data_IF_064595509436
#
_entry.id   IF_064595509436
#
_cell.length_a   1.000
_cell.length_b   1.000
_cell.length_c   1.000
_cell.angle_alpha   90.00
_cell.angle_beta   90.00
_cell.angle_gamma   90.00
#
_symmetry.space_group_name_H-M   'P 1'
#
loop_
_entity.id
_entity.type
_entity.pdbx_description
1 polymer ?
#
# COMPACT_ATOMS: atom_id res chain seq x y z
N UNK A 1 -23.38 30.19 -7.38
CA UNK A 1 -23.31 30.18 -5.63
C UNK A 1 -21.98 29.78 -5.34
N UNK A 2 -21.49 28.28 -5.65
CA UNK A 2 -20.68 27.72 -5.74
C UNK A 2 -19.08 28.48 -4.60
N UNK A 3 -18.86 29.07 -6.44
CA UNK A 3 -17.70 29.89 -6.43
C UNK A 3 -17.59 31.35 -5.09
N UNK A 4 -18.24 31.46 -4.75
CA UNK A 4 -18.86 32.67 -3.12
C UNK A 4 -18.35 31.51 -1.82
N UNK A 5 -19.28 30.53 -1.82
CA UNK A 5 -18.63 29.45 -0.77
C UNK A 5 -17.30 28.91 -1.28
N UNK A 6 -16.97 28.74 -2.24
CA UNK A 6 -15.26 28.53 -1.96
C UNK A 6 -14.30 29.44 -1.51
N UNK A 7 -14.72 30.59 -2.30
CA UNK A 7 -13.83 31.88 -1.90
C UNK A 7 -13.51 32.16 -0.45
N UNK A 8 -15.16 31.85 -0.02
CA UNK A 8 -15.35 32.61 1.81
C UNK A 8 -14.92 31.15 2.58
N UNK A 9 -14.52 29.63 2.20
CA UNK A 9 -14.10 28.43 2.74
C UNK A 9 -12.86 28.78 2.75
N UNK A 10 -12.02 28.84 2.07
CA UNK A 10 -10.52 29.66 1.43
C UNK A 10 -10.09 30.28 2.76
N UNK A 11 -10.75 31.40 3.05
CA UNK A 11 -10.52 32.38 3.76
C UNK A 11 -10.49 32.21 5.15
N UNK A 12 -11.69 31.39 5.41
CA UNK A 12 -11.75 30.60 7.14
C UNK A 12 -11.05 30.04 6.90
N UNK A 13 -10.50 29.28 6.26
CA UNK A 13 -9.47 27.96 6.76
C UNK A 13 -8.06 28.97 6.95
N UNK A 14 -7.78 29.72 5.88
CA UNK A 14 -6.74 30.65 6.14
C UNK A 14 -6.74 31.06 7.67
N UNK A 15 -7.76 31.57 8.05
CA UNK A 15 -8.39 32.24 9.68
C UNK A 15 -7.94 31.50 10.62
N UNK A 16 -7.87 30.03 10.14
CA UNK A 16 -8.02 29.21 11.28
C UNK A 16 -6.75 28.14 11.15
N UNK A 17 -5.65 28.94 10.93
CA UNK A 17 -4.46 28.69 10.74
C UNK A 17 -4.23 27.52 9.60
N UNK A 18 -4.68 27.50 8.70
CA UNK A 18 -4.25 26.00 7.38
C UNK A 18 -3.05 26.53 7.17
N UNK A 19 -1.71 25.76 7.12
CA UNK A 19 -0.54 25.88 7.31
C UNK A 19 0.43 26.38 6.07
N UNK A 20 -0.33 26.10 5.16
CA UNK A 20 0.13 26.30 3.51
C UNK A 20 -0.88 26.53 2.76
N UNK A 21 -1.02 28.12 2.45
CA UNK A 21 -1.52 29.23 1.41
C UNK A 21 -1.98 27.84 -0.03
N UNK A 22 -1.09 27.73 -0.61
CA UNK A 22 -0.61 27.86 -1.52
C UNK A 22 -1.11 25.49 -2.29
N UNK A 23 -1.06 24.92 -0.85
CA UNK A 23 -2.12 23.95 -0.90
C UNK A 23 -3.26 23.55 -0.86
N UNK A 24 -3.63 24.82 -0.23
CA UNK A 24 -5.80 24.53 0.03
C UNK A 24 -6.17 24.09 -0.91
N UNK A 25 -5.80 24.34 -2.10
CA UNK A 25 -6.90 23.59 -3.45
C UNK A 25 -6.22 22.79 -4.08
N UNK A 26 -7.26 21.33 -3.94
CA UNK A 26 -7.42 20.34 -4.83
C UNK A 26 -8.99 19.60 -5.45
N UNK A 27 -8.44 19.29 -6.43
CA UNK A 27 -10.14 18.49 -6.86
C UNK A 27 -11.47 18.50 -6.12
N UNK A 28 -10.64 17.83 -5.03
CA UNK A 28 -12.01 16.96 -4.25
C UNK A 28 -12.94 18.59 -3.38
N UNK A 29 -11.96 19.50 -3.47
CA UNK A 29 -12.34 20.77 -2.57
C UNK A 29 -13.91 21.31 -3.38
N UNK A 30 -13.79 21.49 -4.69
CA UNK A 30 -14.97 21.72 -5.86
C UNK A 30 -16.08 20.46 -5.70
N UNK A 31 -15.82 19.31 -5.33
CA UNK A 31 -16.54 17.91 -5.22
C UNK A 31 -17.64 18.15 -4.08
N UNK A 32 -16.66 18.86 -2.60
CA UNK A 32 -17.55 18.76 -1.50
C UNK A 32 -18.63 20.08 -1.46
N UNK A 33 -17.79 21.58 -1.91
CA UNK A 33 -18.70 22.29 -2.32
C UNK A 33 -20.24 22.26 -3.01
N UNK A 34 -19.86 20.84 -4.20
CA UNK A 34 -21.35 20.83 -4.62
C UNK A 34 -22.09 19.93 -3.85
N UNK A 35 -21.45 18.49 -3.08
CA UNK A 35 -22.31 18.07 -2.30
C UNK A 35 -23.11 18.58 -1.05
N UNK A 36 -22.00 19.95 -0.76
CA UNK A 36 -23.01 20.75 0.50
C UNK A 36 -24.07 21.13 -0.02
N UNK A 37 -23.74 22.19 -1.03
CA UNK A 37 -24.93 22.99 -1.91
C UNK A 37 -26.13 21.91 -2.92
N UNK A 38 -26.51 20.58 -2.40
CA UNK A 38 -27.24 19.69 -2.88
C UNK A 38 -26.99 18.83 -3.94
N UNK A 39 -25.47 18.64 -4.38
CA UNK A 39 -25.60 17.94 -5.79
C UNK A 39 -25.09 16.66 -5.69
N UNK A 40 -24.74 16.43 -4.67
CA UNK A 40 -24.00 14.61 -4.46
C UNK A 40 -23.98 14.26 -3.14
N UNK A 41 -23.51 12.83 -3.37
CA UNK A 41 -23.48 12.33 -1.91
C UNK A 41 -22.40 12.93 -1.05
N UNK A 42 -22.54 13.54 0.47
CA UNK A 42 -21.88 14.68 0.99
C UNK A 42 -21.13 13.50 1.78
N UNK A 43 -21.49 12.14 2.00
CA UNK A 43 -20.15 11.27 2.57
C UNK A 43 -18.92 10.80 1.62
N UNK A 44 -19.11 10.50 0.33
CA UNK A 44 -18.44 9.91 -0.49
C UNK A 44 -17.42 10.94 -0.68
N UNK A 45 -18.16 12.70 -0.61
CA UNK A 45 -17.09 13.95 -1.04
C UNK A 45 -16.30 14.13 0.29
N UNK A 46 -16.67 13.83 1.37
CA UNK A 46 -15.63 13.73 2.58
C UNK A 46 -14.92 13.20 2.61
N UNK A 47 -14.96 11.86 1.91
CA UNK A 47 -14.48 10.97 1.62
C UNK A 47 -12.95 10.70 1.13
N UNK A 48 -13.41 11.54 0.00
CA UNK A 48 -11.91 11.85 -0.87
C UNK A 48 -11.50 12.78 -0.82
N UNK A 49 -12.45 13.81 -0.25
CA UNK A 49 -11.62 14.66 0.49
C UNK A 49 -9.92 14.64 1.47
N UNK A 50 -10.44 13.74 2.57
CA UNK A 50 -9.64 13.54 3.60
C UNK A 50 -8.64 12.41 2.78
N UNK A 51 -8.95 11.57 1.60
CA UNK A 51 -7.52 11.06 0.95
C UNK A 51 -6.72 11.90 0.49
N UNK A 52 -7.78 13.06 0.04
CA UNK A 52 -6.65 14.05 -0.90
C UNK A 52 -5.85 14.46 0.47
N UNK A 53 -6.46 15.21 1.23
CA UNK A 53 -5.51 16.02 2.13
C UNK A 53 -4.07 15.10 2.80
N UNK A 54 -5.00 13.89 3.16
CA UNK A 54 -3.50 12.78 3.58
C UNK A 54 -2.77 12.49 2.68
N UNK A 55 -2.68 12.51 1.14
CA UNK A 55 -1.56 12.42 0.28
C UNK A 55 -0.83 13.84 0.13
N UNK A 56 -1.45 14.90 0.57
CA UNK A 56 -1.12 16.36 0.83
C UNK A 56 -0.20 16.41 1.67
N UNK A 57 -0.64 15.75 2.95
CA UNK A 57 0.30 15.59 4.11
C UNK A 57 0.00 16.45 5.47
N UNK A 58 -1.27 17.19 4.45
CA UNK A 58 -2.13 17.64 5.38
C UNK A 58 -2.58 16.75 7.04
N UNK A 59 -2.20 17.33 8.16
CA UNK A 59 -2.59 16.72 9.17
C UNK A 59 -4.02 16.73 9.72
N UNK A 60 -4.85 15.21 10.31
CA UNK A 60 -6.26 15.18 10.45
C UNK A 60 -7.04 16.34 11.17
N UNK A 61 -6.33 16.70 11.99
CA UNK A 61 -6.85 17.85 13.08
C UNK A 61 -7.04 18.89 12.33
N UNK A 62 -6.08 19.40 11.23
CA UNK A 62 -5.89 20.53 10.36
C UNK A 62 -7.16 20.76 9.36
N UNK A 63 -7.59 19.45 8.85
CA UNK A 63 -8.28 19.08 7.59
C UNK A 63 -9.61 18.67 8.07
N UNK A 64 -10.08 18.09 9.26
CA UNK A 64 -11.10 18.75 10.03
C UNK A 64 -11.66 19.84 10.68
N UNK A 65 -10.64 20.97 10.77
CA UNK A 65 -11.17 22.36 10.87
C UNK A 65 -11.33 22.79 9.59
N UNK A 66 -10.90 22.74 8.44
CA UNK A 66 -10.99 22.89 7.38
C UNK A 66 -12.35 22.72 6.97
N UNK A 67 -12.54 21.27 6.74
CA UNK A 67 -13.77 21.02 6.94
C UNK A 67 -15.04 21.65 7.68
N UNK A 68 -14.75 21.70 9.14
CA UNK A 68 -15.16 22.93 9.75
C UNK A 68 -15.69 24.29 9.30
N UNK A 69 -14.74 24.99 8.76
CA UNK A 69 -14.50 25.93 8.42
C UNK A 69 -15.62 25.93 7.10
N UNK A 70 -15.75 24.90 6.36
CA UNK A 70 -16.68 24.85 4.95
C UNK A 70 -18.02 24.75 5.54
N UNK A 71 -18.50 24.26 6.79
CA UNK A 71 -20.08 24.20 7.27
C UNK A 71 -20.09 25.62 8.24
N UNK A 72 -19.12 26.06 8.29
CA UNK A 72 -19.27 27.24 9.08
C UNK A 72 -19.41 28.55 8.24
N UNK A 73 -19.36 28.63 6.48
CA UNK A 73 -19.45 29.64 5.99
C UNK A 73 -20.81 29.05 5.00
N UNK A 74 -21.35 28.39 5.29
CA UNK A 74 -22.97 27.43 4.40
C UNK A 74 -23.90 27.61 5.69
N UNK A 75 -23.42 28.13 6.55
CA UNK A 75 -24.65 28.60 7.54
C UNK A 75 -25.36 27.32 8.35
N UNK A 76 -24.93 26.39 8.38
CA UNK A 76 -25.21 24.70 8.82
C UNK A 76 -24.31 24.50 10.34
N UNK A 77 -24.11 25.69 10.54
CA UNK A 77 -23.55 25.20 12.07
C UNK A 77 -21.87 24.86 12.07
N UNK A 78 -21.91 23.34 12.06
CA UNK A 78 -20.99 22.33 12.34
C UNK A 78 -20.94 21.66 11.33
N UNK A 79 -20.01 20.71 10.77
CA UNK A 79 -20.29 19.19 9.92
C UNK A 79 -20.71 18.13 10.86
N UNK A 80 -21.82 17.64 9.96
CA UNK A 80 -22.61 16.19 10.78
C UNK A 80 -21.58 15.21 11.31
N UNK A 81 -21.85 14.69 11.63
CA UNK A 81 -20.89 13.30 12.48
C UNK A 81 -20.81 12.45 11.05
N UNK A 82 -21.58 12.43 9.88
CA UNK A 82 -21.05 11.35 9.17
C UNK A 82 -20.27 12.03 8.33
N UNK A 83 -20.22 12.86 8.22
CA UNK A 83 -18.99 13.77 6.98
C UNK A 83 -17.93 13.69 7.97
N UNK A 84 -18.00 14.11 9.39
CA UNK A 84 -16.38 14.10 9.92
C UNK A 84 -15.83 12.79 9.76
N UNK A 85 -16.89 11.16 9.90
CA UNK A 85 -16.15 10.15 10.05
C UNK A 85 -15.84 10.11 8.42
N UNK A 86 -16.68 10.08 7.91
CA UNK A 86 -16.53 9.60 6.65
C UNK A 86 -15.07 10.51 6.32
N UNK A 87 -15.03 11.65 6.01
CA UNK A 87 -13.06 12.66 6.29
C UNK A 87 -12.30 11.69 7.41
N UNK A 88 -12.37 11.27 8.18
CA UNK A 88 -11.71 10.92 8.76
C UNK A 88 -11.08 9.65 8.20
N UNK A 89 -11.96 8.29 8.03
CA UNK A 89 -12.11 7.41 7.36
C UNK A 89 -10.92 7.38 6.44
N UNK A 90 -11.52 8.37 5.41
CA UNK A 90 -10.64 8.71 3.67
C UNK A 90 -9.13 9.03 4.02
N UNK A 91 -8.73 10.06 5.45
CA UNK A 91 -7.69 10.23 5.91
C UNK A 91 -6.88 9.07 6.30
N UNK A 92 -7.35 8.53 7.07
CA UNK A 92 -6.72 7.39 7.81
C UNK A 92 -6.66 6.18 6.78
N UNK A 93 -7.22 5.80 5.95
CA UNK A 93 -7.15 4.81 4.74
C UNK A 93 -5.81 5.51 3.66
N UNK A 94 -5.05 6.51 3.47
CA UNK A 94 -4.42 7.04 2.60
C UNK A 94 -2.95 7.66 3.64
N UNK A 95 -3.29 7.66 4.73
CA UNK A 95 -2.46 8.14 5.67
C UNK A 95 -1.60 6.64 5.77
N UNK A 96 -2.07 5.32 6.42
CA UNK A 96 -1.53 4.44 6.78
C UNK A 96 -1.20 3.46 5.24
N UNK A 97 -1.79 3.97 4.52
CA UNK A 97 -0.87 3.22 2.77
C UNK A 97 0.41 3.30 2.91
N UNK A 98 1.04 4.40 2.81
CA UNK A 98 2.53 4.47 2.98
C UNK A 98 2.89 4.03 3.59
N UNK A 99 2.70 4.64 5.23
CA UNK A 99 3.36 3.54 6.23
C UNK A 99 3.17 2.48 5.82
N UNK A 100 2.78 1.35 5.40
CA UNK A 100 2.84 -0.06 4.54
C UNK A 100 3.86 -0.49 3.93
N UNK A 101 4.23 0.98 2.84
CA UNK A 101 5.19 0.50 2.21
C UNK A 101 6.01 1.10 2.50
N UNK A 102 6.18 1.79 3.33
CA UNK A 102 7.50 2.48 4.18
C UNK A 102 8.19 1.39 4.65
N UNK A 103 7.06 0.12 5.49
CA UNK A 103 8.10 -0.74 6.37
C UNK A 103 9.15 -1.43 5.67
N UNK A 104 10.47 -1.88 6.25
CA UNK A 104 10.99 -2.61 5.58
C UNK A 104 10.79 -4.14 5.97
N UNK A 105 9.71 -4.44 6.52
CA UNK A 105 9.21 -5.74 7.06
C UNK A 105 7.47 -5.58 6.92
N UNK A 106 6.70 -7.03 6.84
CA UNK A 106 5.66 -7.01 6.34
C UNK A 106 5.30 -7.32 8.07
N UNK A 107 4.35 -6.98 8.74
CA UNK A 107 4.08 -7.17 10.05
C UNK A 107 3.58 -8.15 10.14
N UNK A 108 2.95 -8.86 9.54
CA UNK A 108 1.74 -10.66 9.12
C UNK A 108 2.98 -11.44 9.02
N UNK A 109 3.98 -11.42 8.15
CA UNK A 109 4.83 -12.42 7.53
C UNK A 109 6.35 -12.23 7.95
N UNK A 110 6.57 -11.17 8.62
CA UNK A 110 7.70 -11.00 9.07
C UNK A 110 9.06 -10.97 7.50
N UNK A 111 8.24 -10.70 6.35
CA UNK A 111 9.13 -11.25 5.19
C UNK A 111 9.30 -9.72 4.72
N UNK A 112 10.68 -9.31 3.92
CA UNK A 112 10.43 -7.84 3.51
C UNK A 112 9.69 -7.35 2.15
N UNK A 113 8.96 -6.41 2.61
CA UNK A 113 7.94 -5.68 1.81
C UNK A 113 8.78 -5.52 -0.02
N UNK A 114 7.61 -5.54 -0.91
CA UNK A 114 8.05 -5.20 -1.91
C UNK A 114 8.71 -3.82 -2.50
N UNK A 115 8.68 -2.53 -1.58
CA UNK A 115 9.83 -1.32 -1.17
C UNK A 115 10.61 -1.73 -0.95
N UNK A 116 11.05 -2.85 0.05
CA UNK A 116 12.78 -2.82 0.49
C UNK A 116 13.27 -4.06 -0.66
N UNK A 117 12.34 -4.64 -1.20
CA UNK A 117 12.84 -5.31 -2.02
C UNK A 117 13.95 -4.80 -3.26
N UNK A 118 12.83 -3.80 -3.75
CA UNK A 118 13.02 -2.73 -4.83
C UNK A 118 14.38 -2.27 -4.56
N UNK A 119 15.20 -2.20 -3.27
CA UNK A 119 16.05 -1.22 -2.47
C UNK A 119 17.01 -2.00 -2.27
N UNK A 120 16.75 -3.58 -2.23
CA UNK A 120 18.06 -4.49 -2.01
C UNK A 120 18.61 -4.78 -3.34
N UNK A 121 17.49 -5.10 -4.40
CA UNK A 121 17.73 -5.06 -5.87
C UNK A 121 18.44 -3.95 -6.51
N UNK A 122 17.92 -2.51 -6.55
CA UNK A 122 19.48 -1.70 -6.65
C UNK A 122 20.79 -1.51 -5.83
N UNK A 123 20.63 -2.13 -4.87
CA UNK A 123 22.16 -2.42 -4.43
C UNK A 123 22.88 -4.00 -4.69
N UNK A 124 22.23 -4.56 -5.51
CA UNK A 124 22.53 -5.73 -5.68
C UNK A 124 23.23 -5.62 -7.17
N UNK A 125 22.08 -4.90 -8.15
CA UNK A 125 22.84 -4.20 -9.42
C UNK A 125 23.65 -3.06 -9.53
N UNK A 126 24.05 -2.42 -8.43
CA UNK A 126 25.07 -1.83 -7.76
C UNK A 126 26.82 -2.73 -7.96
N UNK A 127 26.24 -3.85 -7.38
CA UNK A 127 27.33 -4.85 -7.17
C UNK A 127 27.75 -5.51 -8.55
N UNK A 128 27.48 -7.06 -8.20
CA UNK A 128 27.06 -8.23 -9.56
C UNK A 128 26.15 -8.93 -9.18
N UNK A 129 24.85 -8.91 -9.81
CA UNK A 129 23.75 -9.37 -9.87
C UNK A 129 24.17 -10.88 -10.64
N UNK A 130 25.11 -11.00 -11.14
CA UNK A 130 25.35 -12.40 -12.49
C UNK A 130 25.40 -13.38 -11.66
N UNK A 131 24.64 -14.30 -11.69
CA UNK A 131 24.42 -15.89 -11.17
C UNK A 131 23.37 -15.58 -10.13
N UNK A 132 22.61 -14.54 -9.79
CA UNK A 132 21.24 -14.67 -8.45
C UNK A 132 19.67 -14.72 -9.98
N UNK A 133 19.38 -14.97 -8.67
CA UNK A 133 17.58 -15.68 -9.29
C UNK A 133 16.48 -15.30 -8.07
N UNK A 134 15.03 -15.14 -9.19
CA UNK A 134 14.17 -14.75 -7.88
C UNK A 134 13.65 -16.10 -8.05
N UNK A 135 13.53 -16.85 -6.62
CA UNK A 135 12.61 -18.18 -6.18
C UNK A 135 11.25 -17.41 -6.28
N UNK A 136 10.32 -17.65 -6.74
CA UNK A 136 8.94 -17.24 -6.11
C UNK A 136 7.44 -18.29 -5.82
N UNK A 137 7.06 -18.33 -4.75
CA UNK A 137 6.10 -19.03 -4.20
C UNK A 137 4.70 -18.73 -3.71
N UNK A 138 3.56 -19.51 -4.68
CA UNK A 138 2.09 -19.06 -4.56
C UNK A 138 1.48 -20.02 -4.08
N UNK A 139 -0.06 -20.01 -3.14
CA UNK A 139 -0.92 -21.45 -3.43
C UNK A 139 -1.02 -22.02 -5.15
N UNK A 140 -1.28 -23.40 -4.98
CA UNK A 140 -1.77 -24.37 -6.28
C UNK A 140 -2.79 -23.93 -6.73
N UNK A 141 -3.56 -23.35 -5.75
CA UNK A 141 -5.26 -22.82 -6.13
C UNK A 141 -5.34 -21.55 -5.19
N UNK A 142 -6.00 -20.26 -6.00
CA UNK A 142 -6.30 -19.29 -5.02
C UNK A 142 -7.27 -19.44 -3.81
N UNK A 143 -6.60 -19.15 -2.96
CA UNK A 143 -7.70 -18.91 -1.91
C UNK A 143 -8.84 -17.86 -2.08
N UNK A 144 -10.06 -18.17 -1.21
CA UNK A 144 -11.20 -17.59 -0.95
C UNK A 144 -11.59 -16.62 -0.10
N UNK A 145 -11.22 -17.24 0.53
CA UNK A 145 -11.62 -16.44 1.92
C UNK A 145 -10.84 -15.11 2.13
N UNK A 146 -10.59 -14.28 3.31
CA UNK A 146 -9.93 -13.54 3.86
C UNK A 146 -8.63 -14.42 4.76
N UNK A 147 -9.69 -15.58 5.72
CA UNK A 147 -8.95 -16.35 6.27
C UNK A 147 -8.20 -17.15 5.78
N UNK A 148 -8.20 -17.78 4.71
CA UNK A 148 -7.32 -18.49 4.31
C UNK A 148 -6.27 -17.90 3.50
N UNK A 149 -6.61 -16.56 3.05
CA UNK A 149 -5.69 -15.60 2.60
C UNK A 149 -4.88 -15.37 3.58
N UNK A 150 -4.81 -15.73 4.44
CA UNK A 150 -3.74 -15.11 5.81
C UNK A 150 -3.41 -15.90 6.31
N UNK A 151 -3.88 -17.38 6.21
CA UNK A 151 -3.05 -18.62 6.70
C UNK A 151 -2.16 -19.15 5.25
N UNK A 152 -2.61 -18.70 4.31
CA UNK A 152 -2.04 -19.20 3.21
C UNK A 152 -0.34 -18.32 3.49
N UNK A 153 -0.42 -16.71 3.30
CA UNK A 153 0.38 -16.29 3.85
C UNK A 153 1.57 -16.27 4.70
N UNK A 154 1.19 -16.77 5.76
CA UNK A 154 2.11 -17.19 7.31
C UNK A 154 2.66 -18.22 6.79
N UNK A 155 1.73 -19.85 6.12
CA UNK A 155 2.64 -20.60 6.09
C UNK A 155 3.46 -20.40 4.75
N UNK A 156 3.32 -20.14 3.45
CA UNK A 156 3.94 -19.71 2.44
C UNK A 156 5.77 -19.02 3.25
N UNK A 157 5.11 -18.02 3.93
CA UNK A 157 6.59 -17.41 4.75
C UNK A 157 6.93 -18.06 5.67
N UNK A 158 6.55 -19.39 6.40
CA UNK A 158 7.52 -19.92 7.01
C UNK A 158 8.09 -20.94 6.25
N UNK A 159 7.74 -21.62 5.54
CA UNK A 159 8.02 -22.66 4.25
C UNK A 159 9.12 -22.02 3.56
N UNK A 160 8.71 -20.74 3.14
CA UNK A 160 10.19 -19.60 2.80
C UNK A 160 10.96 -20.05 2.95
N UNK A 161 11.02 -19.34 4.26
CA UNK A 161 12.25 -18.99 5.57
C UNK A 161 12.97 -20.73 6.22
N UNK A 162 12.06 -21.78 6.10
CA UNK A 162 12.70 -22.96 6.10
C UNK A 162 13.72 -23.47 5.29
N UNK A 163 13.06 -23.09 3.62
CA UNK A 163 13.76 -23.44 2.92
C UNK A 163 15.07 -22.63 2.11
N UNK A 164 15.05 -21.58 2.85
CA UNK A 164 16.34 -20.47 3.16
C UNK A 164 16.62 -20.17 4.07
N UNK A 165 17.46 -20.79 4.94
CA UNK A 165 17.51 -20.11 6.18
C UNK A 165 19.05 -19.11 6.04
N UNK A 166 19.70 -18.89 5.42
CA UNK A 166 21.11 -18.00 5.03
C UNK A 166 20.71 -16.53 5.05
N UNK A 167 21.60 -16.17 3.98
CA UNK A 167 21.82 -14.69 3.75
C UNK A 167 20.33 -14.10 2.66
N UNK A 168 19.72 -14.90 2.22
CA UNK A 168 18.71 -14.45 1.24
C UNK A 168 18.36 -13.37 1.36
N UNK A 169 17.48 -12.69 0.15
CA UNK A 169 16.39 -11.54 0.84
C UNK A 169 15.16 -12.35 0.74
N UNK A 170 14.14 -12.30 1.63
CA UNK A 170 12.95 -13.37 1.50
C UNK A 170 12.05 -12.52 1.85
N UNK A 171 11.23 -12.23 0.75
CA UNK A 171 10.04 -11.06 0.28
C UNK A 171 8.20 -11.40 0.22
N UNK A 172 7.65 -10.19 0.49
CA UNK A 172 6.00 -10.60 0.04
C UNK A 172 6.02 -10.17 -1.39
N UNK A 173 6.16 -10.90 -2.33
CA UNK A 173 5.68 -10.25 -3.62
C UNK A 173 4.14 -9.80 -4.09
N UNK A 174 3.27 -10.53 -3.08
CA UNK A 174 1.61 -10.14 -3.35
C UNK A 174 0.65 -10.61 -2.57
N UNK A 175 -0.07 -10.24 -2.04
CA UNK A 175 -1.20 -11.07 -0.97
C UNK A 175 -1.04 -12.10 -0.23
N UNK A 176 -0.54 -13.35 -1.32
CA UNK A 176 -0.80 -14.79 -0.90
C UNK A 176 0.85 -15.15 -1.94
N UNK A 177 1.59 -14.29 -2.30
CA UNK A 177 2.77 -14.99 -3.12
C UNK A 177 4.02 -14.12 -2.36
N UNK A 178 5.37 -14.83 -2.00
CA UNK A 178 6.49 -14.98 -1.64
C UNK A 178 6.97 -15.62 -2.14
N UNK A 179 8.81 -14.61 -2.26
CA UNK A 179 9.71 -14.88 -3.19
C UNK A 179 11.08 -14.86 -2.05
N UNK A 180 12.25 -15.30 -2.45
CA UNK A 180 13.54 -15.38 -2.45
C UNK A 180 14.00 -14.78 -3.67
N UNK A 181 15.38 -13.67 -3.21
CA UNK A 181 16.55 -13.53 -4.33
C UNK A 181 17.75 -14.16 -3.52
N UNK A 182 18.10 -15.38 -4.24
CA UNK A 182 19.29 -16.12 -3.86
C UNK A 182 20.14 -16.12 -4.99
N UNK A 183 21.66 -16.56 -4.69
CA UNK A 183 21.85 -16.97 -5.74
C UNK A 183 21.76 -18.71 -6.59
N UNK A 184 22.43 -18.54 -7.72
CA UNK A 184 22.03 -19.67 -8.83
C UNK A 184 23.37 -20.65 -8.15
N UNK A 185 23.75 -21.59 -7.15
CA UNK A 185 24.11 -22.49 -6.68
C UNK A 185 23.69 -24.05 -6.78
N UNK A 186 24.83 -25.04 -6.34
CA UNK A 186 24.54 -25.84 -6.75
C UNK A 186 23.33 -26.37 -5.23
N UNK A 187 23.17 -25.90 -4.21
CA UNK A 187 22.39 -25.94 -3.02
C UNK A 187 21.40 -25.13 -3.36
N UNK A 188 20.41 -24.63 -4.75
CA UNK A 188 19.54 -24.08 -4.80
C UNK A 188 18.53 -25.22 -5.50
N UNK A 189 18.58 -26.37 -6.14
CA UNK A 189 17.72 -26.76 -6.40
C UNK A 189 17.57 -28.12 -4.99
N UNK A 190 18.00 -28.10 -4.11
CA UNK A 190 17.70 -28.97 -2.98
C UNK A 190 16.98 -27.93 -2.17
N UNK A 191 17.17 -26.73 -2.12
CA UNK A 191 16.13 -25.18 -1.63
C UNK A 191 14.76 -25.61 -2.13
N UNK A 192 15.29 -24.82 -3.32
CA UNK A 192 13.73 -25.09 -4.17
C UNK A 192 12.33 -26.55 -3.92
N UNK A 193 13.15 -27.94 -3.97
CA UNK A 193 12.73 -29.14 -3.32
C UNK A 193 11.51 -28.87 -1.95
N UNK A 194 12.56 -28.54 -1.03
CA UNK A 194 11.98 -28.40 0.24
C UNK A 194 10.78 -27.64 0.12
N UNK A 195 10.79 -26.67 -0.66
CA UNK A 195 9.94 -25.55 -0.81
C UNK A 195 8.59 -26.32 -1.43
N UNK A 196 8.71 -26.65 -2.41
CA UNK A 196 8.02 -27.32 -3.03
C UNK A 196 7.13 -28.48 -2.53
N UNK A 197 7.88 -29.24 -1.81
CA UNK A 197 7.28 -30.06 -0.66
C UNK A 197 6.58 -29.78 0.70
N UNK A 198 6.73 -28.31 0.87
CA UNK A 198 5.90 -27.81 2.10
C UNK A 198 4.31 -27.75 1.56
N UNK A 199 3.98 -28.17 2.51
CA UNK A 199 2.01 -27.75 3.05
C UNK A 199 1.84 -26.81 2.94
N UNK A 200 0.92 -26.24 2.32
CA UNK A 200 0.83 -24.60 2.70
C UNK A 200 -0.83 -24.07 3.41
N UNK A 201 -1.61 -24.95 2.34
CA UNK A 201 -3.08 -24.65 3.23
C UNK A 201 -3.77 -26.01 2.33
N UNK A 202 -4.58 -26.81 3.62
CA UNK A 202 -5.43 -28.06 3.60
C UNK A 202 -4.56 -29.29 2.69
N UNK A 203 -2.95 -29.07 3.14
CA UNK A 203 -2.09 -30.51 2.82
C UNK A 203 -1.63 -29.67 1.38
N UNK A 204 -2.20 -29.15 -0.04
CA UNK A 204 -1.71 -28.37 -0.86
C UNK A 204 0.08 -28.09 -1.08
N UNK A 205 0.49 -28.37 -2.22
CA UNK A 205 1.68 -28.11 -2.13
C UNK A 205 1.73 -26.44 -2.86
N UNK A 206 2.80 -25.35 -2.66
CA UNK A 206 2.58 -24.52 -3.74
C UNK A 206 2.92 -24.62 -4.96
N UNK A 207 2.51 -23.65 -5.95
CA UNK A 207 3.43 -23.59 -7.20
C UNK A 207 4.71 -22.70 -6.90
N UNK A 208 5.92 -23.55 -7.42
CA UNK A 208 7.29 -22.56 -7.44
C UNK A 208 7.69 -22.36 -9.11
N UNK A 209 8.14 -21.20 -8.77
CA UNK A 209 8.99 -21.16 -10.17
C UNK A 209 10.05 -20.19 -9.70
N UNK A 210 11.03 -20.40 -10.50
CA UNK A 210 12.42 -20.12 -10.33
C UNK A 210 12.62 -19.46 -11.79
N UNK A 211 13.37 -18.27 -11.62
CA UNK A 211 13.86 -16.83 -12.31
C UNK A 211 15.00 -16.28 -12.34
N UNK A 212 15.91 -16.61 -13.11
CA UNK A 212 16.60 -15.65 -13.43
C UNK A 212 17.16 -14.37 -13.42
N UNK A 213 17.86 -13.62 -12.76
CA UNK A 213 17.22 -11.99 -12.45
C UNK A 213 18.31 -11.67 -14.30
N UNK A 214 17.64 -10.48 -14.78
CA UNK A 214 17.77 -9.96 -16.19
C UNK A 214 19.51 -9.08 -15.67
N UNK A 215 19.55 -9.12 -17.07
CA UNK A 215 20.99 -8.01 -16.68
C UNK A 215 20.72 -6.65 -16.28
N UNK A 216 19.33 -6.00 -16.58
CA UNK A 216 19.37 -4.50 -16.54
C UNK A 216 18.09 -4.66 -15.25
N UNK A 217 18.49 -3.95 -14.99
CA UNK A 217 17.93 -3.35 -12.91
C UNK A 217 16.23 -3.48 -13.59
N UNK A 218 16.03 -2.52 -14.74
CA UNK A 218 14.48 -2.08 -14.69
C UNK A 218 14.02 -3.17 -15.21
N UNK A 219 14.08 -4.46 -15.98
CA UNK A 219 13.68 -5.42 -16.13
C UNK A 219 13.94 -6.51 -15.08
N UNK A 220 14.37 -6.08 -14.12
CA UNK A 220 13.95 -7.31 -12.90
C UNK A 220 13.14 -6.44 -12.04
N UNK A 221 12.74 -4.97 -12.11
CA UNK A 221 11.75 -4.41 -11.53
C UNK A 221 10.65 -4.50 -12.28
N UNK A 222 10.88 -4.58 -13.52
CA UNK A 222 8.96 -5.31 -14.68
C UNK A 222 8.86 -6.81 -14.13
N UNK A 223 9.74 -7.88 -13.82
CA UNK A 223 10.11 -8.90 -13.31
C UNK A 223 9.18 -9.09 -12.09
N UNK A 224 9.63 -8.34 -11.46
CA UNK A 224 8.72 -8.44 -9.97
C UNK A 224 7.32 -7.96 -9.72
N UNK A 225 7.09 -6.68 -10.81
CA UNK A 225 5.27 -6.37 -11.11
C UNK A 225 5.09 -7.26 -11.73
N UNK A 226 5.15 -8.40 -12.43
CA UNK A 226 4.49 -9.14 -13.38
C UNK A 226 4.20 -10.42 -12.28
N UNK A 227 5.36 -10.34 -10.72
CA UNK A 227 4.49 -11.60 -10.08
C UNK A 227 3.80 -10.96 -8.86
N UNK A 228 3.61 -9.62 -9.10
CA UNK A 228 2.59 -8.85 -7.88
C UNK A 228 1.80 -8.98 -8.43
N UNK A 229 0.92 -8.74 -9.70
CA UNK A 229 -0.44 -8.65 -9.91
C UNK A 229 -0.53 -10.53 -10.23
#
# INVERSE_FOLDING_TARGET
>A
MEANVLSRWRRRSMAAGWSLAEDWWTPEVEVVVKAVCGGCDLSQACWALGSARATAGVGVSEGMNDLAALFAVTGAGGPPFAALRSFAAGWAEHSFAPLGELSCEDPLTGLVTAAYLRTRLAQLYRGTAKGTCLVAAEPSAPPEELAERLAAALNLATALRRAFPGDETLALLGPVRVGAVTRMDDGLPGKVARLRDSQILYGRRPRVRVRPLPKAYGQALALIRSMSS
#
